data_IF_199320669221
#
_entry.id   IF_199320669221
#
_cell.length_a   1.000
_cell.length_b   1.000
_cell.length_c   1.000
_cell.angle_alpha   90.00
_cell.angle_beta   90.00
_cell.angle_gamma   90.00
#
_symmetry.space_group_name_H-M   'P 1'
#
loop_
_entity.id
_entity.type
_entity.pdbx_description
1 polymer ?
#
# COMPACT_ATOMS: atom_id res chain seq x y z
N UNK A 1 -14.43 89.60 38.34
CA UNK A 1 -13.29 88.69 38.91
C UNK A 1 -13.20 88.14 39.53
N UNK A 2 -12.97 86.69 38.05
CA UNK A 2 -12.85 85.23 39.40
C UNK A 2 -11.66 85.33 39.69
N UNK A 3 -11.80 84.82 40.80
CA UNK A 3 -10.61 84.86 41.83
C UNK A 3 -9.28 84.02 41.72
N UNK A 4 -8.14 84.00 40.94
CA UNK A 4 -7.05 83.19 40.67
C UNK A 4 -7.05 81.78 41.33
N UNK A 5 -7.55 81.88 42.72
CA UNK A 5 -7.60 80.80 43.46
C UNK A 5 -8.68 80.09 43.47
N UNK A 6 -9.55 80.29 42.63
CA UNK A 6 -10.63 79.50 42.35
C UNK A 6 -10.88 78.61 40.82
N UNK A 7 -9.92 79.46 39.67
CA UNK A 7 -9.84 78.80 38.61
C UNK A 7 -8.70 77.77 38.87
N UNK A 8 -7.85 78.11 39.99
CA UNK A 8 -6.47 76.90 40.23
C UNK A 8 -7.47 75.70 40.59
N UNK A 9 -8.22 75.75 42.01
CA UNK A 9 -9.33 74.86 42.41
C UNK A 9 -10.10 74.27 41.32
N UNK A 10 -10.57 74.56 40.40
CA UNK A 10 -11.22 73.83 39.32
C UNK A 10 -10.33 73.07 38.44
N UNK A 11 -9.20 73.58 37.84
CA UNK A 11 -7.88 73.00 37.20
C UNK A 11 -7.59 71.49 37.50
N UNK A 12 -7.13 71.49 38.84
CA UNK A 12 -6.58 70.65 39.97
C UNK A 12 -7.94 69.55 39.83
N UNK A 13 -8.86 70.29 39.98
CA UNK A 13 -9.90 68.77 39.89
C UNK A 13 -10.25 68.11 38.45
N UNK A 14 -10.00 68.82 37.76
CA UNK A 14 -9.87 68.49 36.15
C UNK A 14 -8.98 67.53 35.87
N UNK A 15 -7.81 68.07 36.11
CA UNK A 15 -6.09 67.18 36.61
C UNK A 15 -6.87 65.46 37.22
N UNK A 16 -7.33 65.69 38.53
CA UNK A 16 -7.31 64.62 39.16
C UNK A 16 -8.13 63.63 38.54
N UNK A 17 -9.53 63.99 38.32
CA UNK A 17 -10.64 63.37 37.48
C UNK A 17 -10.30 62.60 36.08
N UNK A 18 -9.03 63.15 35.00
CA UNK A 18 -8.67 62.45 34.13
C UNK A 18 -7.07 62.23 34.54
N UNK A 19 -6.63 62.13 35.64
CA UNK A 19 -5.53 60.87 36.15
C UNK A 19 -6.38 59.96 36.75
N UNK A 20 -7.42 59.55 37.11
CA UNK A 20 -8.27 58.74 37.44
C UNK A 20 -8.85 57.93 36.22
N UNK A 21 -9.18 58.86 35.34
CA UNK A 21 -9.54 58.07 33.93
C UNK A 21 -8.65 57.37 33.36
N UNK A 22 -7.24 58.01 33.39
CA UNK A 22 -6.31 57.12 32.95
C UNK A 22 -5.63 55.93 33.46
N UNK A 23 -5.73 56.08 35.17
CA UNK A 23 -5.46 54.90 35.87
C UNK A 23 -6.02 53.61 35.56
N UNK A 24 -7.51 54.17 35.67
CA UNK A 24 -8.55 52.98 35.55
C UNK A 24 -8.31 52.40 33.77
N UNK A 25 -8.11 53.43 33.10
CA UNK A 25 -7.81 52.52 31.51
C UNK A 25 -6.30 52.08 31.28
N UNK A 26 -5.41 52.17 32.27
CA UNK A 26 -3.93 51.34 31.91
C UNK A 26 -4.48 49.91 33.06
N UNK A 27 -5.45 49.99 33.96
CA UNK A 27 -5.64 48.76 34.39
C UNK A 27 -6.55 47.83 33.51
N UNK A 28 -7.33 48.54 32.97
CA UNK A 28 -8.26 47.40 31.48
C UNK A 28 -7.93 46.91 30.87
N UNK A 29 -6.37 47.84 30.24
CA UNK A 29 -5.13 47.74 29.28
C UNK A 29 -4.09 46.43 29.73
N UNK A 30 -3.76 46.41 30.96
CA UNK A 30 -3.36 45.32 31.87
C UNK A 30 -3.66 44.17 31.92
N UNK A 31 -5.39 44.14 32.08
CA UNK A 31 -5.91 43.18 31.71
C UNK A 31 -6.34 42.42 31.01
N UNK A 32 -6.86 43.00 29.82
CA UNK A 32 -6.62 42.68 27.95
C UNK A 32 -5.56 41.93 27.68
N UNK A 33 -3.93 42.62 28.08
CA UNK A 33 -2.83 42.24 27.72
C UNK A 33 -2.27 40.51 28.56
N UNK A 34 -3.17 40.65 29.71
CA UNK A 34 -3.21 39.16 30.31
C UNK A 34 -3.90 38.43 29.19
N UNK A 35 -5.26 38.72 28.84
CA UNK A 35 -5.56 37.77 28.08
C UNK A 35 -5.32 37.37 26.95
N UNK A 36 -4.92 38.22 26.54
CA UNK A 36 -3.86 38.06 25.02
C UNK A 36 -3.10 37.45 24.93
N UNK A 37 -1.66 37.65 25.92
CA UNK A 37 -0.62 36.20 25.84
C UNK A 37 -1.43 35.15 26.38
N UNK A 38 -2.65 34.90 27.35
CA UNK A 38 -3.05 33.25 27.02
C UNK A 38 -3.52 33.03 25.75
N UNK A 39 -4.34 33.78 24.66
CA UNK A 39 -4.85 33.64 23.68
C UNK A 39 -3.26 33.27 22.71
N UNK A 40 -2.60 33.56 23.07
CA UNK A 40 -1.20 33.63 22.01
C UNK A 40 -0.87 32.20 22.45
N UNK A 41 -0.45 32.03 23.54
CA UNK A 41 -0.28 30.39 23.79
C UNK A 41 -1.15 29.54 23.59
N UNK A 42 -2.48 29.38 23.90
CA UNK A 42 -3.57 28.69 23.42
C UNK A 42 -3.63 28.41 21.79
N UNK A 43 -3.84 29.36 20.66
CA UNK A 43 -3.37 29.26 19.81
C UNK A 43 -1.86 28.30 19.37
N UNK A 44 -0.83 28.88 19.79
CA UNK A 44 0.30 28.01 19.67
C UNK A 44 0.67 26.73 20.03
N UNK A 45 -0.46 26.54 21.10
CA UNK A 45 -0.29 25.01 21.79
C UNK A 45 -1.44 23.99 20.51
N UNK A 46 -2.21 24.82 20.28
CA UNK A 46 -3.47 24.04 19.43
C UNK A 46 -2.93 23.46 18.24
N UNK A 47 -2.11 24.68 17.41
CA UNK A 47 -1.26 24.50 16.31
C UNK A 47 -0.39 23.46 15.93
N UNK A 48 0.47 23.73 17.53
CA UNK A 48 1.53 22.41 17.44
C UNK A 48 0.66 20.47 17.70
N UNK A 49 0.00 20.76 18.82
CA UNK A 49 -1.12 19.74 18.99
C UNK A 49 -1.90 18.87 17.65
N UNK A 50 -2.59 20.12 16.42
CA UNK A 50 -3.02 19.83 15.04
C UNK A 50 -1.47 19.05 14.46
N UNK A 51 -0.48 19.52 14.66
CA UNK A 51 0.52 18.70 13.50
C UNK A 51 0.87 17.49 13.86
N UNK A 52 1.29 17.56 15.12
CA UNK A 52 2.11 16.56 15.75
C UNK A 52 0.62 15.03 16.05
N UNK A 53 -0.76 15.44 15.86
CA UNK A 53 -1.71 14.77 15.62
C UNK A 53 -1.84 13.70 13.94
N UNK A 54 -1.52 15.26 13.13
CA UNK A 54 -1.27 14.90 11.40
C UNK A 54 -0.21 13.97 11.21
N UNK A 55 0.86 15.12 11.60
CA UNK A 55 2.15 13.38 11.36
C UNK A 55 2.04 12.16 11.89
N UNK A 56 1.44 11.91 13.15
CA UNK A 56 1.13 10.42 13.74
C UNK A 56 0.40 9.89 12.74
N UNK A 57 -0.63 10.59 12.22
CA UNK A 57 -1.40 9.63 11.34
C UNK A 57 -1.21 9.70 9.91
N UNK A 58 -0.39 10.06 9.27
CA UNK A 58 0.54 10.32 8.29
C UNK A 58 0.88 9.05 8.38
N UNK A 59 1.87 9.26 9.24
CA UNK A 59 2.74 8.07 9.68
C UNK A 59 2.22 6.82 9.69
N UNK A 60 1.52 6.55 10.06
CA UNK A 60 0.54 5.32 10.32
C UNK A 60 -0.53 4.72 8.70
N UNK A 61 -0.49 5.89 8.42
CA UNK A 61 -1.08 5.23 7.34
C UNK A 61 -0.47 5.31 6.14
N UNK A 62 1.06 5.38 6.05
CA UNK A 62 2.19 5.36 5.19
C UNK A 62 2.48 3.61 5.20
N UNK A 63 2.39 3.08 6.69
CA UNK A 63 3.16 2.01 7.51
C UNK A 63 1.60 0.91 7.08
N UNK A 64 0.75 1.56 7.11
CA UNK A 64 -0.27 0.80 6.62
C UNK A 64 -0.22 0.09 4.67
N UNK A 65 -0.23 1.57 3.91
CA UNK A 65 -0.08 1.24 2.79
C UNK A 65 1.62 0.27 2.20
N UNK A 66 2.44 0.24 3.21
CA UNK A 66 4.00 -0.57 3.08
C UNK A 66 3.20 -2.00 3.01
N UNK A 67 2.42 -1.87 4.44
CA UNK A 67 2.15 -3.54 4.92
C UNK A 67 1.29 -3.97 3.57
N UNK A 68 0.55 -3.32 2.97
CA UNK A 68 -0.43 -4.10 1.84
C UNK A 68 0.42 -4.21 0.61
N UNK A 69 1.27 -3.17 0.52
CA UNK A 69 1.99 -3.42 -0.98
C UNK A 69 3.21 -4.82 -0.58
N UNK A 70 3.20 -4.89 0.61
CA UNK A 70 4.08 -5.86 0.82
C UNK A 70 3.03 -7.40 0.57
N UNK A 71 2.08 -7.20 1.41
CA UNK A 71 1.24 -8.09 0.98
C UNK A 71 0.74 -8.69 -0.19
N UNK A 72 0.64 -8.11 -0.88
CA UNK A 72 -0.31 -7.85 -2.50
C UNK A 72 1.38 -8.48 -3.57
N UNK A 73 2.28 -7.89 -2.77
CA UNK A 73 3.63 -8.33 -4.04
C UNK A 73 3.79 -9.87 -3.19
N UNK A 74 3.76 -10.59 -1.94
CA UNK A 74 4.33 -12.15 -1.93
C UNK A 74 2.42 -12.48 -2.35
N UNK A 75 1.57 -12.07 -2.41
CA UNK A 75 0.61 -13.03 -2.53
C UNK A 75 0.56 -13.21 -4.30
N UNK A 76 1.47 -12.00 -4.77
CA UNK A 76 1.61 -12.75 -6.30
C UNK A 76 2.57 -13.53 -6.50
N UNK A 77 3.81 -13.13 -5.96
CA UNK A 77 5.12 -14.30 -6.02
C UNK A 77 4.28 -15.28 -5.76
N UNK A 78 3.62 -15.94 -4.78
CA UNK A 78 3.12 -17.10 -4.45
C UNK A 78 2.58 -18.22 -5.27
N UNK A 79 1.43 -17.28 -6.22
CA UNK A 79 1.04 -17.54 -7.31
C UNK A 79 1.59 -17.77 -7.79
N UNK A 80 2.70 -16.85 -8.68
CA UNK A 80 3.41 -17.06 -9.20
C UNK A 80 4.42 -18.56 -9.59
N UNK A 81 4.93 -18.66 -8.16
CA UNK A 81 5.51 -19.76 -7.98
C UNK A 81 4.86 -21.22 -8.21
N UNK A 82 3.14 -21.38 -7.82
CA UNK A 82 2.50 -22.27 -8.21
C UNK A 82 2.46 -22.46 -9.42
N UNK A 83 1.97 -21.78 -10.15
CA UNK A 83 2.10 -21.69 -11.78
C UNK A 83 2.79 -22.43 -12.66
N UNK A 84 3.95 -21.38 -11.79
CA UNK A 84 5.55 -21.93 -12.83
C UNK A 84 5.70 -23.56 -12.48
N UNK A 85 5.61 -24.08 -10.90
CA UNK A 85 5.54 -25.23 -10.90
C UNK A 85 4.77 -26.31 -11.52
N UNK A 86 3.74 -26.12 -11.45
CA UNK A 86 2.67 -26.70 -12.30
C UNK A 86 2.42 -26.53 -13.79
N UNK A 87 3.56 -25.90 -14.41
CA UNK A 87 3.49 -25.91 -15.61
C UNK A 87 5.10 -25.98 -15.87
N UNK A 88 5.72 -26.29 -14.80
CA UNK A 88 7.27 -27.13 -15.10
C UNK A 88 6.74 -29.00 -14.95
N UNK A 89 6.24 -29.01 -13.86
CA UNK A 89 5.52 -30.55 -14.15
C UNK A 89 4.77 -30.93 -15.02
N UNK A 90 4.02 -30.46 -15.77
CA UNK A 90 3.55 -30.54 -17.26
C UNK A 90 3.99 -30.33 -18.29
N UNK A 91 5.56 -29.79 -18.36
CA UNK A 91 6.47 -29.76 -19.28
C UNK A 91 7.07 -31.10 -18.92
N UNK A 92 7.45 -31.55 -17.91
CA UNK A 92 8.24 -32.59 -17.88
C UNK A 92 7.29 -34.07 -18.27
N UNK A 93 5.94 -34.01 -18.25
CA UNK A 93 5.26 -34.75 -18.71
C UNK A 93 4.98 -35.10 -20.07
N UNK A 94 4.34 -33.79 -21.21
CA UNK A 94 5.03 -33.69 -22.16
C UNK A 94 6.31 -34.00 -22.91
N UNK A 95 7.60 -33.58 -22.44
CA UNK A 95 8.83 -34.07 -22.62
C UNK A 95 9.02 -35.56 -22.53
N UNK A 96 8.33 -36.30 -21.53
CA UNK A 96 8.29 -37.75 -21.51
C UNK A 96 7.53 -38.49 -22.57
N UNK A 97 6.23 -37.57 -22.64
CA UNK A 97 5.35 -38.20 -23.79
C UNK A 97 6.00 -37.75 -25.11
N UNK A 98 6.89 -37.06 -25.48
CA UNK A 98 7.65 -37.24 -26.58
C UNK A 98 8.73 -37.80 -26.70
N UNK A 99 9.12 -38.22 -26.03
CA UNK A 99 10.62 -39.33 -25.80
C UNK A 99 9.69 -40.67 -26.67
N UNK A 100 8.55 -41.17 -25.70
CA UNK A 100 7.75 -42.68 -25.91
C UNK A 100 7.30 -42.72 -27.27
N UNK A 101 6.33 -41.37 -27.72
CA UNK A 101 6.08 -41.35 -28.88
C UNK A 101 7.30 -41.49 -29.93
N UNK A 102 8.17 -40.93 -29.76
CA UNK A 102 9.27 -40.99 -30.71
C UNK A 102 9.98 -42.39 -30.65
N UNK A 103 9.96 -42.99 -29.48
CA UNK A 103 10.33 -44.74 -29.21
C UNK A 103 9.56 -45.77 -30.11
N UNK A 104 7.73 -45.09 -29.92
CA UNK A 104 7.05 -46.10 -30.54
C UNK A 104 7.17 -45.66 -31.96
N UNK A 105 6.76 -44.36 -32.37
CA UNK A 105 7.24 -44.37 -33.81
C UNK A 105 8.48 -44.62 -34.62
N UNK A 106 9.86 -45.55 -33.99
CA UNK A 106 11.01 -46.03 -34.79
C UNK A 106 10.57 -47.66 -34.48
N UNK A 107 9.80 -47.78 -33.60
CA UNK A 107 9.36 -49.14 -33.61
C UNK A 107 8.83 -49.49 -34.88
N UNK A 108 7.32 -48.80 -35.34
CA UNK A 108 6.79 -49.01 -36.54
C UNK A 108 7.78 -48.76 -37.41
N UNK A 109 8.27 -47.93 -38.04
CA UNK A 109 9.52 -47.30 -38.60
C UNK A 109 10.37 -49.13 -38.91
N UNK A 110 10.67 -49.48 -38.24
CA UNK A 110 11.46 -50.97 -38.37
C UNK A 110 10.21 -52.08 -38.62
N UNK A 111 9.23 -52.21 -38.48
CA UNK A 111 8.05 -53.28 -38.30
C UNK A 111 7.86 -53.04 -40.27
N UNK A 112 7.34 -51.75 -40.79
CA UNK A 112 7.80 -51.70 -42.07
C UNK A 112 8.71 -51.92 -42.88
N UNK A 113 9.61 -52.08 -42.29
CA UNK A 113 10.91 -52.85 -43.12
C UNK A 113 11.00 -54.18 -43.36
N UNK A 114 10.15 -55.01 -42.39
CA UNK A 114 10.01 -56.53 -42.59
C UNK A 114 9.95 -57.04 -43.50
N UNK A 115 10.72 -57.79 -44.12
CA UNK A 115 10.18 -58.49 -45.43
C UNK A 115 9.34 -59.79 -45.76
N UNK A 116 9.36 -59.92 -44.85
CA UNK A 116 8.51 -61.32 -44.52
C UNK A 116 6.85 -60.85 -44.19
N UNK A 117 6.15 -60.85 -44.77
CA UNK A 117 4.46 -60.95 -44.64
C UNK A 117 3.94 -61.19 -43.15
N UNK A 118 4.55 -62.76 -42.89
CA UNK A 118 4.11 -63.39 -41.68
C UNK A 118 3.94 -62.84 -40.14
N UNK A 119 5.89 -62.60 -40.34
CA UNK A 119 6.39 -61.77 -39.52
C UNK A 119 6.06 -60.68 -39.25
N UNK A 120 5.31 -59.70 -40.07
CA UNK A 120 5.17 -58.46 -40.37
C UNK A 120 3.88 -58.34 -39.32
N UNK A 121 2.96 -59.74 -39.85
CA UNK A 121 1.42 -59.57 -39.07
C UNK A 121 1.68 -59.58 -37.82
N UNK A 122 2.10 -60.78 -37.58
CA UNK A 122 2.36 -60.88 -35.91
C UNK A 122 3.01 -60.06 -35.21
N UNK A 123 3.94 -59.32 -35.67
CA UNK A 123 4.67 -58.37 -35.07
C UNK A 123 3.42 -57.00 -34.78
N UNK A 124 2.98 -56.55 -35.94
CA UNK A 124 1.54 -55.55 -35.82
C UNK A 124 0.83 -56.19 -35.32
N UNK A 125 0.25 -57.25 -34.83
CA UNK A 125 -0.50 -57.77 -33.95
C UNK A 125 -0.02 -57.40 -32.52
N UNK A 126 1.18 -57.62 -32.22
CA UNK A 126 1.16 -57.73 -30.72
C UNK A 126 1.57 -55.81 -30.86
N UNK A 127 1.88 -55.15 -31.23
CA UNK A 127 2.41 -54.05 -31.21
C UNK A 127 0.67 -52.94 -30.50
N UNK A 128 -0.21 -53.35 -31.59
CA UNK A 128 -1.68 -52.92 -31.32
C UNK A 128 -2.43 -53.28 -30.47
N UNK A 129 -1.90 -54.17 -29.91
CA UNK A 129 -2.36 -54.83 -27.84
C UNK A 129 -1.60 -54.32 -26.76
N UNK A 130 -0.65 -53.40 -27.21
CA UNK A 130 0.10 -52.69 -25.94
C UNK A 130 -0.65 -51.46 -25.58
N UNK A 131 -1.43 -51.34 -26.81
CA UNK A 131 -1.98 -49.27 -26.30
C UNK A 131 -1.41 -48.23 -26.89
N UNK A 132 -1.79 -47.29 -27.32
CA UNK A 132 -0.85 -46.18 -27.65
C UNK A 132 -1.68 -45.58 -26.30
N UNK A 133 0.16 -44.76 -25.58
CA UNK A 133 -0.14 -43.51 -24.79
C UNK A 133 -0.96 -42.57 -24.45
N UNK A 134 -2.30 -42.84 -23.43
CA UNK A 134 -3.33 -41.29 -23.16
C UNK A 134 -2.34 -40.32 -23.71
N UNK A 135 -2.89 -39.66 -24.86
CA UNK A 135 -2.17 -37.90 -24.38
C UNK A 135 -3.17 -37.04 -23.55
N UNK A 136 -1.59 -36.76 -23.23
CA UNK A 136 -1.93 -35.82 -22.11
C UNK A 136 -2.99 -34.39 -22.40
N UNK A 137 -4.03 -34.66 -21.82
CA UNK A 137 -5.21 -33.30 -22.00
C UNK A 137 -3.72 -32.18 -22.01
N UNK A 138 -4.19 -30.76 -23.03
CA UNK A 138 -3.20 -29.94 -23.23
C UNK A 138 -4.16 -28.55 -21.94
N UNK A 139 -3.19 -27.88 -21.12
CA UNK A 139 -3.69 -26.86 -20.24
C UNK A 139 -4.21 -25.84 -21.09
N UNK A 140 -6.11 -26.08 -20.77
CA UNK A 140 -6.73 -25.09 -21.35
C UNK A 140 -6.13 -23.95 -20.58
N UNK A 141 -6.00 -22.83 -21.10
CA UNK A 141 -5.89 -21.39 -20.57
C UNK A 141 -7.31 -20.70 -20.34
#
# INVERSE_FOLDING_TARGET
>A
MVSTVAERAEKEKQVLETQNNYTQRILEREEDRLELVESLESIKHSAQVAVEDNERLFQELIQSIEKKCSEVTNQIRAQENVEVNCTKEHLKQVEQEIVDLKSKNEELKQLLQKQDDIHFFQSFQAFHDLSLPEAIPRLLK
#
